data_IF_318693138823
#
_entry.id   IF_318693138823
#
_cell.length_a   1.000
_cell.length_b   1.000
_cell.length_c   1.000
_cell.angle_alpha   90.00
_cell.angle_beta   90.00
_cell.angle_gamma   90.00
#
_symmetry.space_group_name_H-M   'P 1'
#
loop_
_entity.id
_entity.type
_entity.pdbx_description
1 polymer ?
#
# COMPACT_ATOMS: atom_id res chain seq x y z
N UNK A 1 36.09 8.59 4.98
CA UNK A 1 34.89 7.60 5.90
C UNK A 1 34.94 7.96 7.23
N UNK A 2 33.75 8.65 7.39
CA UNK A 2 33.50 9.49 8.63
C UNK A 2 33.28 8.89 9.61
N UNK A 3 33.68 9.02 11.17
CA UNK A 3 33.27 8.26 12.66
C UNK A 3 31.93 8.19 12.97
N UNK A 4 31.05 9.08 12.56
CA UNK A 4 29.60 8.78 12.40
C UNK A 4 28.90 7.55 11.90
N UNK A 5 29.73 6.76 10.70
CA UNK A 5 29.54 5.96 10.13
C UNK A 5 29.76 4.50 11.28
N UNK A 6 30.64 4.59 11.92
CA UNK A 6 31.45 3.48 12.97
C UNK A 6 30.47 3.71 14.16
N UNK A 7 29.96 4.98 14.30
CA UNK A 7 29.61 5.06 15.70
C UNK A 7 27.43 4.29 15.24
N UNK A 8 27.13 4.46 14.27
CA UNK A 8 25.80 3.62 14.34
C UNK A 8 25.80 2.43 14.10
N UNK A 9 27.09 2.01 13.64
CA UNK A 9 27.04 0.50 13.77
C UNK A 9 27.47 -0.57 14.96
N UNK A 10 28.37 0.35 16.13
CA UNK A 10 28.58 0.15 17.38
C UNK A 10 27.09 0.10 18.24
N UNK A 11 25.87 1.21 18.26
CA UNK A 11 24.89 1.11 18.87
C UNK A 11 24.14 -0.06 18.29
N UNK A 12 24.06 -0.01 17.01
CA UNK A 12 23.18 -1.25 16.46
C UNK A 12 23.17 -2.57 17.24
N UNK A 13 24.62 -2.97 17.18
CA UNK A 13 24.90 -4.39 17.82
C UNK A 13 24.47 -4.14 19.37
N UNK A 14 24.38 -3.75 20.13
CA UNK A 14 24.17 -3.56 21.80
C UNK A 14 22.65 -3.15 21.50
N UNK A 15 21.84 -2.93 20.82
CA UNK A 15 20.17 -2.83 21.00
C UNK A 15 19.63 -4.33 19.97
N UNK A 16 20.73 -4.95 19.62
CA UNK A 16 19.95 -6.40 19.12
C UNK A 16 19.70 -7.74 20.28
N UNK A 17 20.12 -7.21 21.07
CA UNK A 17 20.10 -7.93 22.34
C UNK A 17 18.84 -7.82 22.64
N UNK A 18 17.41 -8.56 23.05
CA UNK A 18 15.93 -8.52 23.34
C UNK A 18 14.89 -8.42 21.96
N UNK A 19 14.92 -8.28 21.05
CA UNK A 19 13.62 -8.84 20.57
C UNK A 19 12.98 -10.02 21.62
N UNK A 20 11.55 -9.38 21.96
CA UNK A 20 10.78 -10.28 22.45
C UNK A 20 10.00 -11.20 21.24
N UNK A 21 10.48 -12.45 21.36
CA UNK A 21 10.21 -13.69 20.19
C UNK A 21 8.36 -13.44 20.55
N UNK A 22 7.24 -12.73 20.48
CA UNK A 22 5.83 -12.97 19.69
C UNK A 22 5.95 -13.25 18.18
N UNK A 23 5.75 -14.18 17.80
CA UNK A 23 5.51 -14.84 17.17
C UNK A 23 4.83 -14.13 15.61
N UNK A 24 5.19 -13.04 15.16
CA UNK A 24 4.39 -12.01 14.37
C UNK A 24 5.00 -13.15 12.94
N UNK A 25 3.86 -13.47 12.29
CA UNK A 25 4.22 -14.13 10.90
C UNK A 25 3.90 -13.29 10.17
N UNK A 26 3.25 -12.19 9.83
CA UNK A 26 2.55 -11.22 8.85
C UNK A 26 3.46 -10.35 9.01
N UNK A 27 4.45 -9.89 8.20
CA UNK A 27 5.08 -8.43 7.54
C UNK A 27 4.31 -7.42 7.55
N UNK A 28 4.78 -6.11 8.46
CA UNK A 28 4.26 -4.63 8.94
C UNK A 28 4.81 -3.77 7.77
N UNK A 29 3.80 -3.21 6.93
CA UNK A 29 4.14 -2.07 5.88
C UNK A 29 3.63 -0.91 6.55
N UNK A 30 4.70 -0.05 6.24
CA UNK A 30 3.82 1.29 6.58
C UNK A 30 3.78 2.22 5.22
N UNK A 31 2.76 2.92 4.73
CA UNK A 31 2.46 3.98 3.62
C UNK A 31 2.60 5.25 4.11
N UNK A 32 4.54 5.35 3.99
CA UNK A 32 4.87 6.65 4.83
C UNK A 32 4.81 7.72 4.08
N UNK A 33 4.61 7.70 2.62
CA UNK A 33 4.26 9.27 1.80
C UNK A 33 3.44 10.17 2.33
N UNK A 34 2.03 9.60 2.68
CA UNK A 34 0.97 10.76 2.92
C UNK A 34 1.47 12.05 4.26
N UNK A 35 2.28 11.10 5.37
CA UNK A 35 3.01 11.47 6.15
C UNK A 35 4.22 12.55 5.49
N UNK A 36 4.64 12.42 4.79
CA UNK A 36 5.85 13.44 4.28
C UNK A 36 5.58 14.53 4.10
N UNK A 37 6.51 15.86 4.43
CA UNK A 37 6.55 16.82 4.31
C UNK A 37 6.29 17.59 2.59
N UNK A 38 5.09 18.15 2.24
CA UNK A 38 5.16 18.77 0.70
C UNK A 38 6.69 19.70 0.79
N UNK A 39 7.08 19.39 -0.47
CA UNK A 39 8.46 20.17 -0.86
C UNK A 39 9.42 19.52 0.59
N UNK A 40 9.80 18.52 0.88
CA UNK A 40 11.12 17.96 1.36
C UNK A 40 12.18 17.88 0.22
N UNK A 41 12.79 18.92 -0.54
CA UNK A 41 13.33 18.81 -1.93
C UNK A 41 14.78 17.81 -1.17
N UNK A 42 15.62 18.08 -0.15
CA UNK A 42 16.58 17.45 0.53
C UNK A 42 15.99 16.22 1.07
N UNK A 43 14.84 15.72 1.24
CA UNK A 43 14.41 14.50 1.60
C UNK A 43 14.73 14.50 2.91
N UNK A 44 15.28 15.07 4.12
CA UNK A 44 15.77 15.30 5.41
C UNK A 44 14.37 14.75 5.97
N UNK A 45 13.40 15.63 5.69
CA UNK A 45 11.77 14.56 6.62
C UNK A 45 11.70 13.44 6.16
N UNK A 46 11.76 13.09 5.24
CA UNK A 46 11.56 11.37 4.73
C UNK A 46 12.38 10.28 5.42
N UNK A 47 13.79 10.77 5.18
CA UNK A 47 15.23 10.03 5.85
C UNK A 47 14.66 9.88 7.40
N UNK A 48 14.45 11.28 8.12
CA UNK A 48 14.26 10.99 9.86
C UNK A 48 13.01 9.99 9.43
N UNK A 49 11.70 10.05 8.87
CA UNK A 49 10.70 9.26 9.22
C UNK A 49 11.41 7.75 8.95
N UNK A 50 11.87 7.14 7.95
CA UNK A 50 12.60 6.53 7.37
C UNK A 50 13.23 5.28 8.76
N UNK A 51 14.01 6.39 9.28
CA UNK A 51 14.96 6.18 10.12
C UNK A 51 14.06 5.62 11.35
N UNK A 52 13.60 6.45 11.81
CA UNK A 52 12.32 6.48 13.07
C UNK A 52 11.37 5.19 12.95
N UNK A 53 10.99 5.10 11.84
CA UNK A 53 9.93 3.49 11.80
C UNK A 53 10.76 2.73 11.97
N UNK A 54 12.16 2.17 11.13
CA UNK A 54 13.11 1.14 11.23
C UNK A 54 13.22 1.13 12.74
N UNK A 55 13.43 2.22 13.94
CA UNK A 55 13.62 2.11 14.94
C UNK A 55 12.68 1.56 16.14
N UNK A 56 11.43 1.46 15.66
CA UNK A 56 10.28 1.10 16.30
C UNK A 56 10.57 -0.75 16.20
N UNK A 57 11.18 -1.22 15.36
CA UNK A 57 11.69 -2.98 15.44
C UNK A 57 10.47 -3.45 14.94
N UNK A 58 9.59 -3.32 14.32
CA UNK A 58 8.15 -3.77 13.73
C UNK A 58 7.35 -3.08 12.54
N UNK A 59 8.62 -2.64 11.92
CA UNK A 59 8.02 -2.21 10.68
C UNK A 59 8.97 -2.94 9.85
N UNK A 60 8.16 -4.05 8.77
CA UNK A 60 9.63 -4.62 8.33
C UNK A 60 9.21 -3.95 6.81
N UNK A 61 8.35 -3.49 6.24
CA UNK A 61 8.66 -2.59 5.27
C UNK A 61 8.31 -1.50 5.13
N UNK A 62 8.32 -0.55 3.59
CA UNK A 62 7.65 0.80 3.27
C UNK A 62 6.89 1.01 2.19
N UNK A 63 5.94 0.75 2.01
CA UNK A 63 4.87 0.74 0.48
C UNK A 63 5.89 2.30 -0.19
N UNK A 64 6.05 2.04 -0.92
CA UNK A 64 6.45 3.08 -2.19
C UNK A 64 6.01 3.05 -3.42
N UNK A 65 5.21 5.16 -3.88
CA UNK A 65 4.33 4.91 -4.94
C UNK A 65 5.24 4.95 -6.38
N UNK A 66 4.58 4.69 -7.26
CA UNK A 66 5.23 4.44 -8.65
C UNK A 66 4.36 5.49 -9.56
N UNK A 67 5.23 6.18 -9.79
CA UNK A 67 4.29 7.01 -11.25
C UNK A 67 4.76 6.79 -12.69
N UNK A 68 6.16 7.62 -12.61
CA UNK A 68 6.81 7.28 -13.53
C UNK A 68 8.15 6.77 -13.53
N UNK A 69 8.03 6.69 -12.16
CA UNK A 69 9.61 6.41 -11.25
C UNK A 69 9.21 6.48 -10.18
N UNK A 70 10.11 5.63 -9.10
CA UNK A 70 9.68 5.73 -7.40
C UNK A 70 10.02 7.32 -7.28
N UNK A 71 9.33 7.62 -6.22
CA UNK A 71 9.00 8.74 -5.43
C UNK A 71 10.78 9.62 -5.00
N UNK A 72 11.63 8.82 -5.39
CA UNK A 72 12.64 9.27 -4.90
C UNK A 72 14.14 8.65 -5.84
N UNK A 73 14.95 9.22 -5.91
CA UNK A 73 16.06 8.78 -6.96
C UNK A 73 16.75 7.00 -6.29
N UNK A 74 16.67 6.75 -7.22
CA UNK A 74 16.95 5.03 -6.81
C UNK A 74 18.25 4.62 -5.83
N UNK A 75 19.23 5.56 -5.96
CA UNK A 75 20.78 5.46 -5.34
C UNK A 75 19.90 5.66 -3.50
N UNK A 76 19.58 7.17 -3.20
CA UNK A 76 19.05 7.66 -2.29
C UNK A 76 18.23 6.70 -1.84
N UNK A 77 16.96 6.11 -2.32
CA UNK A 77 16.24 5.31 -1.91
C UNK A 77 16.75 3.51 -1.49
N UNK A 78 17.96 3.55 -2.05
CA UNK A 78 18.53 2.31 -1.34
C UNK A 78 19.36 2.55 -0.44
N UNK A 79 19.62 3.54 -0.37
CA UNK A 79 20.83 3.81 1.11
C UNK A 79 19.76 4.22 2.33
N UNK A 80 18.19 4.62 2.30
CA UNK A 80 17.72 4.69 3.01
C UNK A 80 17.19 3.37 3.66
N UNK A 81 16.76 2.54 2.54
CA UNK A 81 16.03 1.45 3.03
C UNK A 81 16.99 -0.02 3.08
N UNK A 82 18.04 -0.05 2.64
CA UNK A 82 18.77 -1.22 2.92
C UNK A 82 19.29 -1.72 4.12
N UNK A 83 19.20 -2.76 4.46
CA UNK A 83 19.43 -2.97 5.97
C UNK A 83 18.63 -2.37 6.93
N UNK A 84 17.46 -1.77 6.69
CA UNK A 84 16.63 -1.70 7.51
C UNK A 84 15.20 -2.46 7.01
N UNK A 85 14.93 -2.54 6.21
CA UNK A 85 13.19 -2.76 5.65
C UNK A 85 13.43 -4.14 4.49
N UNK A 86 12.86 -5.00 4.49
CA UNK A 86 12.99 -6.65 3.38
C UNK A 86 11.50 -6.68 3.38
N UNK A 87 10.64 -6.57 3.50
CA UNK A 87 9.70 -6.25 2.92
C UNK A 87 8.58 -5.11 2.50
N UNK A 88 9.53 -4.28 1.68
CA UNK A 88 8.66 -3.43 0.76
C UNK A 88 7.63 -3.37 -0.17
N UNK A 89 6.89 -3.04 -0.42
CA UNK A 89 5.87 -3.01 -1.20
C UNK A 89 6.58 -2.01 -1.87
N UNK A 90 5.62 -1.61 -3.75
CA UNK A 90 5.38 -0.78 -4.66
C UNK A 90 3.95 -0.68 -4.73
N UNK A 91 3.11 0.39 -4.69
CA UNK A 91 1.81 0.59 -5.43
C UNK A 91 2.07 1.70 -6.59
N UNK A 92 1.50 1.08 -7.57
CA UNK A 92 1.05 1.37 -8.63
C UNK A 92 0.16 2.72 -8.59
N UNK A 93 -0.81 2.73 -7.78
CA UNK A 93 -1.61 3.72 -7.77
C UNK A 93 -1.43 5.24 -8.65
N UNK A 94 -1.13 6.09 -7.57
CA UNK A 94 -0.78 7.05 -8.46
C UNK A 94 -0.61 7.57 -9.73
N UNK A 95 0.86 6.53 -10.37
CA UNK A 95 1.05 6.44 -11.93
C UNK A 95 -0.61 5.71 -12.63
N UNK A 96 -1.16 5.02 -12.18
CA UNK A 96 -2.18 4.21 -12.92
C UNK A 96 -3.08 5.43 -13.06
N UNK A 97 -3.49 6.25 -12.01
CA UNK A 97 -4.98 7.16 -11.57
C UNK A 97 -3.84 8.56 -12.47
N UNK A 98 -2.72 8.64 -12.38
CA UNK A 98 -2.45 9.89 -13.64
C UNK A 98 -2.68 9.74 -14.99
N UNK A 99 -2.23 8.54 -15.44
CA UNK A 99 -2.63 7.80 -16.87
C UNK A 99 -3.72 7.58 -17.41
N UNK A 100 -4.57 6.77 -16.45
CA UNK A 100 -6.01 7.08 -16.36
C UNK A 100 -6.79 8.36 -16.55
N UNK A 101 -6.35 9.40 -15.95
CA UNK A 101 -6.93 10.94 -16.43
C UNK A 101 -6.55 11.35 -17.90
N UNK A 102 -5.54 10.91 -18.24
CA UNK A 102 -5.37 11.67 -19.35
C UNK A 102 -5.28 10.56 -20.55
N UNK A 103 -5.51 9.44 -20.26
CA UNK A 103 -5.96 8.32 -21.36
C UNK A 103 -7.01 7.59 -20.70
N UNK A 104 -8.37 7.75 -21.03
CA UNK A 104 -9.68 7.21 -20.21
C UNK A 104 -9.69 5.63 -20.69
N UNK A 105 -9.07 4.75 -21.61
CA UNK A 105 -8.69 3.41 -22.15
C UNK A 105 -7.46 2.75 -21.27
N UNK A 106 -6.71 3.77 -20.81
CA UNK A 106 -5.28 2.98 -19.97
C UNK A 106 -5.86 2.52 -18.97
N UNK A 107 -5.02 1.14 -18.56
CA UNK A 107 -5.46 0.05 -17.48
C UNK A 107 -5.53 -1.28 -17.72
N UNK A 108 -5.21 -2.06 -17.01
CA UNK A 108 -4.59 -3.41 -16.75
C UNK A 108 -6.06 -4.04 -17.42
N UNK A 109 -7.38 -3.59 -16.91
CA UNK A 109 -8.26 -3.99 -17.06
C UNK A 109 -9.18 -3.63 -18.42
N UNK A 110 -8.25 -2.70 -19.31
CA UNK A 110 -8.90 -2.48 -20.48
C UNK A 110 -9.40 -3.08 -21.18
N UNK A 111 -10.58 -2.81 -22.08
CA UNK A 111 -11.25 -4.16 -23.10
C UNK A 111 -10.62 -3.37 -24.57
N UNK A 112 -9.66 -1.96 -24.38
CA UNK A 112 -8.76 -1.77 -25.35
C UNK A 112 -7.65 -2.26 -25.35
N UNK A 113 -6.89 -2.87 -26.65
CA UNK A 113 -6.25 -3.14 -26.85
C UNK A 113 -4.84 -2.15 -26.56
N UNK A 114 -4.80 -0.97 -26.99
CA UNK A 114 -3.65 -0.53 -27.15
C UNK A 114 -3.93 0.29 -25.55
N UNK A 115 -4.69 0.53 -24.63
CA UNK A 115 -5.01 0.83 -23.30
C UNK A 115 -3.95 0.11 -22.46
N UNK A 116 -4.60 -1.30 -22.61
CA UNK A 116 -4.03 -2.04 -21.95
C UNK A 116 -2.62 -2.45 -22.18
N UNK A 117 -2.28 -2.70 -23.57
CA UNK A 117 -0.92 -2.95 -24.06
C UNK A 117 0.17 -1.23 -23.27
N UNK A 118 -0.14 -0.54 -23.21
CA UNK A 118 0.29 0.77 -22.32
C UNK A 118 0.48 0.36 -20.77
N UNK A 119 -0.79 -0.47 -20.40
CA UNK A 119 -0.38 -0.25 -18.89
C UNK A 119 0.42 -1.89 -18.63
N UNK A 120 0.45 -2.65 -19.36
CA UNK A 120 1.30 -3.47 -19.42
C UNK A 120 3.03 -3.09 -19.46
N UNK A 121 3.07 -2.45 -20.38
CA UNK A 121 4.37 -1.38 -20.68
C UNK A 121 4.68 -0.93 -19.07
N UNK A 122 4.03 -0.29 -18.83
CA UNK A 122 3.79 0.70 -17.58
C UNK A 122 4.22 -0.04 -16.18
N UNK A 123 3.50 -1.44 -16.43
CA UNK A 123 3.95 -2.02 -15.11
C UNK A 123 5.19 -2.58 -15.54
N UNK A 124 5.84 -3.54 -16.74
CA UNK A 124 7.04 -3.78 -16.87
C UNK A 124 8.29 -2.33 -16.44
N UNK A 125 7.85 -1.26 -16.90
CA UNK A 125 8.94 -0.37 -16.46
C UNK A 125 8.73 -0.30 -14.82
N UNK A 126 7.73 -0.50 -13.87
CA UNK A 126 7.77 -0.55 -12.73
C UNK A 126 8.31 -1.85 -12.26
N UNK A 127 9.00 -2.71 -12.97
CA UNK A 127 9.52 -4.13 -12.73
C UNK A 127 11.20 -3.85 -12.64
N UNK A 128 10.95 -2.92 -13.85
CA UNK A 128 12.46 -2.60 -14.11
C UNK A 128 13.04 -1.71 -13.05
N UNK A 129 12.11 -0.91 -12.45
CA UNK A 129 12.53 0.02 -11.51
C UNK A 129 12.93 -0.73 -10.53
N UNK A 130 11.82 -1.62 -9.61
CA UNK A 130 12.65 -2.43 -8.90
C UNK A 130 13.42 -3.04 -8.62
N UNK A 131 13.87 -3.57 -9.60
CA UNK A 131 15.53 -4.54 -10.04
C UNK A 131 16.49 -3.41 -9.71
N UNK A 132 16.38 -2.14 -10.44
CA UNK A 132 17.40 -0.66 -9.89
C UNK A 132 17.45 -1.03 -8.82
N UNK A 133 16.23 -0.67 -7.81
CA UNK A 133 16.64 -0.28 -6.51
C UNK A 133 17.34 -1.61 -5.85
N UNK A 134 17.03 -3.21 -6.19
CA UNK A 134 17.48 -4.21 -5.89
C UNK A 134 19.09 -4.39 -5.64
N UNK A 135 19.39 -3.79 -7.17
CA UNK A 135 20.93 -3.57 -7.52
C UNK A 135 21.50 -2.90 -6.72
N UNK A 136 20.95 -1.39 -6.23
CA UNK A 136 21.46 -0.48 -5.87
C UNK A 136 21.55 -0.55 -4.60
N UNK A 137 20.86 -1.31 -3.50
CA UNK A 137 20.65 -2.18 -1.99
C UNK A 137 21.88 -2.96 -2.37
N UNK A 138 22.11 -3.87 -2.94
CA UNK A 138 22.65 -5.23 -3.01
C UNK A 138 21.97 -6.29 -2.30
N UNK A 139 20.42 -6.07 -2.22
CA UNK A 139 20.07 -7.09 -1.30
C UNK A 139 18.19 -6.95 -2.25
N UNK A 140 17.21 -7.59 -1.85
CA UNK A 140 15.85 -7.69 -2.31
C UNK A 140 15.16 -6.72 -1.15
N UNK A 141 14.49 -5.66 -1.76
CA UNK A 141 13.87 -4.82 -0.42
C UNK A 141 12.60 -4.82 -1.11
N UNK A 142 12.09 -4.73 -2.09
CA UNK A 142 10.56 -5.36 -2.40
C UNK A 142 10.53 -6.41 -2.93
N UNK A 143 9.07 -7.01 -1.90
CA UNK A 143 8.53 -8.18 -2.13
C UNK A 143 7.40 -8.14 -2.86
N UNK A 144 6.44 -7.32 -3.11
CA UNK A 144 5.03 -6.93 -3.59
C UNK A 144 5.51 -6.08 -4.86
N UNK A 145 4.21 -5.79 -5.15
CA UNK A 145 3.63 -4.81 -6.20
C UNK A 145 2.32 -4.66 -6.11
N UNK A 146 1.68 -3.88 -6.21
CA UNK A 146 0.37 -3.34 -6.22
C UNK A 146 -0.19 -2.82 -7.31
N UNK A 147 -1.27 -3.71 -8.34
CA UNK A 147 -1.33 -3.26 -9.32
C UNK A 147 -3.20 -2.87 -9.06
N UNK A 148 -3.98 -2.49 -10.36
CA UNK A 148 -5.18 -1.54 -10.21
C UNK A 148 -5.77 -2.01 -11.37
N UNK A 149 -7.17 -2.24 -11.26
CA UNK A 149 -8.30 -2.68 -12.22
C UNK A 149 -8.74 -1.48 -13.09
N UNK A 150 -7.91 -0.61 -13.08
CA UNK A 150 -7.99 0.60 -14.14
C UNK A 150 -8.32 -0.02 -15.13
N UNK A 151 -9.64 0.56 -16.43
CA UNK A 151 -9.79 2.14 -16.44
C UNK A 151 -10.75 2.34 -15.45
N UNK A 152 -11.10 3.73 -15.37
CA UNK A 152 -12.90 3.79 -14.89
C UNK A 152 -13.81 3.60 -15.38
N UNK A 153 -14.84 3.20 -15.20
CA UNK A 153 -15.95 3.06 -15.73
C UNK A 153 -16.25 1.77 -16.58
N UNK A 154 -14.87 1.68 -17.56
CA UNK A 154 -14.95 0.76 -18.59
C UNK A 154 -13.89 -0.46 -18.44
N UNK A 155 -13.13 -1.25 -16.88
CA UNK A 155 -12.55 -2.00 -16.72
C UNK A 155 -13.47 -3.18 -16.86
N UNK A 156 -12.68 -4.41 -17.55
CA UNK A 156 -13.30 -5.82 -18.18
C UNK A 156 -12.55 -6.86 -17.53
N UNK A 157 -13.48 -7.73 -16.72
CA UNK A 157 -12.52 -8.94 -15.33
C UNK A 157 -11.79 -9.98 -16.32
N UNK A 158 -12.15 -10.02 -17.64
CA UNK A 158 -11.28 -11.25 -18.58
C UNK A 158 -10.03 -10.56 -19.04
N UNK A 159 -10.52 -9.20 -19.57
CA UNK A 159 -8.93 -8.10 -19.66
C UNK A 159 -8.17 -8.23 -18.76
N UNK A 160 -8.45 -7.91 -17.40
CA UNK A 160 -7.61 -7.82 -16.32
C UNK A 160 -7.04 -9.37 -15.81
N UNK A 161 -7.64 -10.32 -16.29
CA UNK A 161 -7.23 -11.60 -16.31
C UNK A 161 -6.19 -11.74 -17.39
N UNK A 162 -6.31 -11.72 -18.42
CA UNK A 162 -5.34 -11.72 -19.56
C UNK A 162 -3.85 -10.83 -19.11
N UNK A 163 -4.43 -10.05 -18.73
CA UNK A 163 -3.35 -8.77 -18.24
C UNK A 163 -2.55 -9.60 -17.13
N UNK A 164 -3.19 -10.05 -16.04
CA UNK A 164 -2.27 -10.66 -14.92
C UNK A 164 -1.42 -12.21 -15.44
N UNK A 165 -2.59 -13.18 -16.08
CA UNK A 165 -1.60 -13.74 -16.79
C UNK A 165 -0.52 -13.72 -17.92
N UNK A 166 -0.38 -12.56 -18.20
CA UNK A 166 0.68 -12.49 -19.06
C UNK A 166 1.55 -11.78 -18.42
N UNK A 167 1.68 -11.38 -17.07
CA UNK A 167 2.65 -10.84 -16.35
C UNK A 167 2.98 -11.60 -14.86
N UNK A 168 2.60 -12.94 -15.06
CA UNK A 168 2.54 -13.85 -14.05
C UNK A 168 4.33 -14.22 -14.32
N UNK A 169 5.30 -14.23 -15.12
CA UNK A 169 6.17 -14.67 -15.72
C UNK A 169 7.14 -14.09 -15.13
N UNK A 170 6.94 -12.70 -15.41
CA UNK A 170 7.61 -11.37 -14.95
C UNK A 170 7.58 -10.90 -13.82
N UNK A 171 6.75 -11.59 -12.78
CA UNK A 171 6.71 -11.43 -11.35
C UNK A 171 7.60 -12.65 -10.84
N UNK A 172 7.11 -13.90 -11.24
CA UNK A 172 7.87 -15.21 -10.94
C UNK A 172 9.71 -14.87 -10.61
N UNK A 173 9.55 -14.75 -12.26
CA UNK A 173 11.25 -14.44 -12.15
C UNK A 173 12.01 -13.30 -11.34
N UNK A 174 11.27 -12.69 -10.83
CA UNK A 174 11.95 -11.75 -10.19
C UNK A 174 11.47 -11.93 -8.15
N UNK A 175 11.03 -12.82 -8.10
CA UNK A 175 10.21 -13.32 -6.83
C UNK A 175 9.49 -12.09 -6.28
N UNK A 176 8.47 -11.83 -6.91
CA UNK A 176 7.77 -10.86 -6.84
C UNK A 176 6.47 -11.45 -6.10
N UNK A 177 5.26 -11.03 -5.30
CA UNK A 177 4.23 -11.46 -4.75
C UNK A 177 3.24 -10.12 -6.10
N UNK A 178 2.41 -10.77 -7.05
CA UNK A 178 1.68 -10.15 -7.40
C UNK A 178 0.25 -9.45 -6.72
N UNK A 179 0.42 -8.63 -6.48
CA UNK A 179 -1.04 -8.07 -5.41
C UNK A 179 -2.56 -6.96 -6.59
N UNK A 180 -3.36 -6.78 -6.30
CA UNK A 180 -4.23 -6.33 -6.77
C UNK A 180 -4.80 -6.09 -5.23
N UNK A 181 -4.33 -4.09 -5.77
CA UNK A 181 -5.26 -3.21 -4.57
C UNK A 181 -6.50 -2.79 -4.81
N UNK A 182 -7.60 -3.94 -3.79
CA UNK A 182 -8.82 -3.05 -4.32
C UNK A 182 -9.62 -1.96 -3.77
N UNK A 183 -10.08 -0.52 -5.20
CA UNK A 183 -9.88 0.34 -5.01
C UNK A 183 -11.45 0.24 -4.98
N UNK A 184 -12.85 1.82 -4.44
CA UNK A 184 -13.53 1.83 -5.08
C UNK A 184 -14.16 1.14 -5.93
N UNK A 185 -15.41 0.42 -6.36
CA UNK A 185 -15.74 -0.14 -7.86
C UNK A 185 -16.79 0.78 -8.66
N UNK A 186 -17.14 0.49 -9.52
CA UNK A 186 -18.18 1.08 -9.81
C UNK A 186 -19.86 0.41 -9.65
N UNK A 187 -20.45 1.70 -9.80
CA UNK A 187 -21.38 1.39 -8.90
C UNK A 187 -22.08 1.30 -7.79
N UNK A 188 -21.17 1.57 -6.95
CA UNK A 188 -20.96 1.89 -5.60
C UNK A 188 -21.61 3.53 -5.49
N UNK A 189 -21.45 4.31 -3.84
CA UNK A 189 -22.37 4.91 -3.38
C UNK A 189 -22.10 6.19 -3.52
N UNK A 190 -23.07 6.98 -4.34
CA UNK A 190 -22.50 8.29 -4.91
C UNK A 190 -21.45 8.30 -5.77
N UNK A 191 -20.65 9.58 -5.98
CA UNK A 191 -19.38 9.67 -6.99
C UNK A 191 -18.44 8.87 -6.82
N UNK A 192 -17.63 7.76 -7.50
CA UNK A 192 -17.00 7.31 -7.54
C UNK A 192 -15.45 7.79 -7.90
N UNK A 193 -14.54 7.70 -6.63
CA UNK A 193 -13.11 7.99 -7.00
C UNK A 193 -12.57 7.73 -8.27
N UNK A 194 -12.36 6.39 -8.40
CA UNK A 194 -11.44 5.31 -9.27
C UNK A 194 -12.42 4.33 -10.43
N UNK A 195 -14.04 3.76 -9.48
CA UNK A 195 -14.55 3.25 -10.70
C UNK A 195 -14.44 2.28 -11.74
N UNK A 196 -13.59 1.34 -10.28
CA UNK A 196 -12.85 0.31 -10.65
C UNK A 196 -13.74 -1.18 -11.13
N UNK A 197 -13.48 -2.56 -11.19
CA UNK A 197 -13.73 -3.41 -10.92
C UNK A 197 -14.64 -3.51 -9.48
N UNK A 198 -15.32 -4.43 -9.77
CA UNK A 198 -16.07 -5.14 -8.06
C UNK A 198 -14.92 -6.29 -7.60
N UNK A 199 -15.40 -5.87 -5.95
CA UNK A 199 -14.18 -6.92 -5.70
C UNK A 199 -14.74 -8.53 -6.42
N UNK A 200 -15.93 -8.51 -6.49
CA UNK A 200 -16.06 -10.43 -7.13
C UNK A 200 -15.68 -10.45 -8.61
N UNK A 201 -15.62 -9.15 -9.20
CA UNK A 201 -14.78 -9.08 -10.79
C UNK A 201 -13.63 -9.53 -10.33
N UNK A 202 -12.90 -9.22 -9.85
CA UNK A 202 -11.18 -9.14 -9.28
C UNK A 202 -10.87 -10.25 -8.75
N UNK A 203 -11.69 -11.22 -7.55
CA UNK A 203 -11.84 -12.37 -7.72
C UNK A 203 -12.07 -13.22 -8.61
N UNK A 204 -12.64 -13.08 -9.40
CA UNK A 204 -13.02 -13.86 -10.92
C UNK A 204 -11.68 -14.08 -11.58
N UNK A 205 -11.28 -12.59 -12.05
CA UNK A 205 -10.07 -11.98 -13.06
C UNK A 205 -8.43 -12.47 -12.05
N UNK A 206 -8.28 -12.30 -11.04
CA UNK A 206 -7.51 -13.66 -10.15
C UNK A 206 -7.26 -14.96 -10.36
N UNK A 207 -8.68 -16.07 -10.95
CA UNK A 207 -8.58 -17.00 -10.71
C UNK A 207 -7.10 -17.68 -11.94
N UNK A 208 -6.82 -18.74 -11.44
CA UNK A 208 -5.98 -19.30 -12.39
C UNK A 208 -4.43 -18.13 -12.22
N UNK A 209 -4.55 -17.42 -11.40
CA UNK A 209 -3.30 -16.73 -11.55
C UNK A 209 -2.41 -16.80 -10.56
N UNK A 210 -1.33 -15.99 -9.98
CA UNK A 210 -0.48 -16.01 -8.73
C UNK A 210 -1.46 -14.65 -8.28
N UNK A 211 -2.26 -14.02 -8.81
CA UNK A 211 -2.18 -13.05 -8.07
C UNK A 211 -3.08 -12.69 -6.92
N UNK A 212 -2.71 -12.54 -5.94
CA UNK A 212 -3.73 -12.36 -4.51
C UNK A 212 -3.96 -10.60 -3.85
N UNK A 213 -5.36 -10.40 -3.43
CA UNK A 213 -6.26 -9.15 -3.57
C UNK A 213 -5.83 -8.31 -1.92
N UNK A 214 -5.78 -6.96 -2.39
CA UNK A 214 -5.53 -6.56 -0.68
C UNK A 214 -6.58 -5.46 -0.60
N UNK A 215 -7.55 -5.41 0.46
CA UNK A 215 -8.27 -4.89 0.93
C UNK A 215 -7.55 -3.37 1.68
N UNK A 216 -8.09 -2.36 0.83
CA UNK A 216 -7.93 -0.79 1.36
C UNK A 216 -8.86 -0.89 2.31
N UNK A 217 -8.57 -0.44 3.60
CA UNK A 217 -10.14 -0.04 4.18
C UNK A 217 -10.79 1.04 4.00
N UNK A 218 -10.26 2.41 3.88
CA UNK A 218 -10.92 3.81 3.34
C UNK A 218 -11.39 3.13 1.70
N UNK A 219 -10.50 2.52 1.05
CA UNK A 219 -11.62 2.17 -0.26
C UNK A 219 -12.22 1.44 0.09
N UNK A 220 -12.62 0.39 0.12
CA UNK A 220 -13.97 -0.47 0.33
C UNK A 220 -15.32 0.35 1.34
N UNK A 221 -14.89 1.44 2.31
CA UNK A 221 -15.84 2.39 2.80
C UNK A 221 -16.38 3.47 2.07
N UNK A 222 -15.40 4.17 1.45
CA UNK A 222 -15.73 4.70 -0.19
C UNK A 222 -16.59 4.16 -0.58
N UNK A 223 -16.50 2.99 -1.02
CA UNK A 223 -17.62 2.35 -2.26
C UNK A 223 -18.63 1.98 -1.75
N UNK A 224 -18.68 2.00 -0.46
CA UNK A 224 -20.34 1.68 0.02
C UNK A 224 -20.61 2.76 1.12
N UNK A 225 -20.02 3.60 1.52
CA UNK A 225 -20.33 4.74 2.88
C UNK A 225 -20.83 4.03 3.70
N UNK A 226 -20.34 2.31 4.31
CA UNK A 226 -20.53 1.72 5.08
C UNK A 226 -19.17 1.45 5.73
N UNK A 227 -18.90 1.58 7.18
CA UNK A 227 -17.40 1.20 7.62
C UNK A 227 -17.52 -0.10 7.96
N UNK A 228 -18.53 -0.87 7.46
CA UNK A 228 -18.73 -2.75 8.09
C UNK A 228 -17.88 -3.01 6.57
N UNK A 229 -18.16 -2.47 5.13
CA UNK A 229 -17.62 -3.24 4.05
C UNK A 229 -16.30 -3.91 4.26
N UNK A 230 -15.32 -3.28 5.16
CA UNK A 230 -13.55 -3.73 4.80
C UNK A 230 -13.69 -5.08 5.26
N UNK A 231 -14.60 -4.88 6.43
CA UNK A 231 -14.83 -6.54 7.35
C UNK A 231 -15.20 -7.58 6.26
N UNK A 232 -16.54 -7.23 5.66
CA UNK A 232 -16.80 -8.45 4.51
C UNK A 232 -16.10 -8.42 3.58
N UNK A 233 -15.39 -7.64 2.34
CA UNK A 233 -14.59 -7.89 1.71
C UNK A 233 -13.20 -8.78 2.10
N UNK A 234 -12.77 -8.34 3.02
CA UNK A 234 -11.72 -9.42 3.83
C UNK A 234 -12.44 -11.09 4.09
N UNK A 235 -13.53 -10.81 4.70
CA UNK A 235 -14.15 -12.30 4.58
C UNK A 235 -14.39 -13.36 3.53
N UNK A 236 -15.18 -12.02 1.91
CA UNK A 236 -14.87 -12.63 0.53
C UNK A 236 -13.43 -13.29 0.13
N UNK A 237 -12.55 -12.56 0.53
CA UNK A 237 -11.38 -13.05 -0.27
C UNK A 237 -10.72 -14.22 0.69
N UNK A 238 -11.06 -14.38 2.24
CA UNK A 238 -10.44 -15.46 3.01
C UNK A 238 -11.34 -16.89 2.40
N UNK A 239 -12.77 -16.50 2.26
CA UNK A 239 -13.48 -17.92 1.49
C UNK A 239 -13.20 -17.61 -0.06
N UNK A 240 -12.38 -17.06 -0.64
CA UNK A 240 -12.47 -16.96 -2.05
C UNK A 240 -10.85 -18.06 -1.74
N UNK A 241 -9.96 -17.99 -0.78
CA UNK A 241 -8.32 -18.06 -0.89
C UNK A 241 -7.62 -17.11 -1.48
N UNK A 242 -7.79 -15.89 -1.59
CA UNK A 242 -7.50 -14.52 -2.51
C UNK A 242 -6.68 -13.47 -1.75
N UNK A 243 -6.89 -13.80 0.12
CA UNK A 243 -6.87 -12.54 0.82
C UNK A 243 -5.12 -12.84 0.94
N UNK A 244 -4.78 -11.55 -0.16
CA UNK A 244 -3.01 -10.93 -0.07
C UNK A 244 -2.89 -9.93 1.15
N UNK A 245 -3.61 -8.76 1.17
CA UNK A 245 -2.99 -8.21 2.55
C UNK A 245 -4.41 -7.08 3.15
N UNK A 246 -4.28 -6.68 4.28
CA UNK A 246 -4.87 -5.61 4.82
C UNK A 246 -4.23 -3.93 5.15
N UNK A 247 -4.42 -3.11 4.35
CA UNK A 247 -3.72 -2.03 4.20
C UNK A 247 -5.08 -0.52 5.36
N UNK A 248 -4.62 -0.57 6.82
CA UNK A 248 -5.56 0.33 7.38
C UNK A 248 -5.26 1.59 6.80
N UNK A 249 -6.51 2.24 6.68
CA UNK A 249 -6.29 3.82 5.70
C UNK A 249 -7.99 4.09 5.96
N UNK A 250 -8.30 5.45 6.44
CA UNK A 250 -9.60 6.15 6.81
C UNK A 250 -10.29 6.84 5.61
N UNK A 251 -11.23 6.79 5.82
CA UNK A 251 -12.34 8.03 5.31
C UNK A 251 -13.11 8.07 5.86
N UNK A 252 -14.16 9.42 5.21
CA UNK A 252 -15.44 9.97 6.01
C UNK A 252 -16.18 10.68 5.16
N UNK A 253 -17.57 11.29 5.56
CA UNK A 253 -18.26 12.00 4.61
C UNK A 253 -18.36 13.70 4.53
N UNK A 254 -17.22 13.86 5.71
CA UNK A 254 -16.77 15.18 5.44
C UNK A 254 -15.57 15.48 5.03
N UNK A 255 -15.41 16.99 4.50
CA UNK A 255 -14.61 17.50 3.73
C UNK A 255 -13.31 18.14 5.60
N UNK A 256 -11.94 17.29 4.86
CA UNK A 256 -10.81 17.81 5.66
C UNK A 256 -9.80 18.42 5.24
N UNK A 257 -8.93 19.09 6.18
CA UNK A 257 -7.71 19.52 5.48
C UNK A 257 -6.64 18.61 4.65
N UNK A 258 -6.82 17.41 4.14
CA UNK A 258 -6.24 16.99 3.18
C UNK A 258 -7.35 16.32 1.90
N UNK A 259 -8.53 16.04 2.07
CA UNK A 259 -9.55 15.84 0.82
C UNK A 259 -11.08 16.34 0.67
N UNK A 260 -11.71 16.37 -0.16
CA UNK A 260 -13.20 16.60 -0.11
C UNK A 260 -13.89 14.81 0.25
N UNK A 261 -15.23 15.56 1.31
CA UNK A 261 -15.67 14.38 1.39
C UNK A 261 -15.83 12.86 0.60
N UNK A 262 -15.46 12.00 1.32
CA UNK A 262 -15.09 10.58 0.53
C UNK A 262 -14.11 10.51 -0.06
N UNK A 263 -13.13 11.37 -0.06
CA UNK A 263 -11.72 11.16 -0.81
C UNK A 263 -10.90 10.22 -0.39
N UNK A 264 -9.88 9.38 -1.18
CA UNK A 264 -8.96 8.40 -0.50
C UNK A 264 -7.98 9.40 0.23
N UNK A 265 -8.60 10.01 1.15
CA UNK A 265 -7.33 10.52 2.11
C UNK A 265 -6.48 10.18 2.59
N UNK A 266 -7.04 8.66 2.87
CA UNK A 266 -5.99 8.24 3.99
C UNK A 266 -5.75 8.78 5.57
N UNK A 267 -7.18 9.27 6.13
CA UNK A 267 -7.57 9.79 7.17
C UNK A 267 -6.90 8.71 8.59
N UNK A 268 -6.87 9.19 9.23
CA UNK A 268 -6.10 8.55 10.70
C UNK A 268 -7.53 8.31 11.29
N UNK A 269 -7.01 7.76 12.64
CA UNK A 269 -8.23 7.37 13.52
C UNK A 269 -8.96 8.11 13.86
N UNK A 270 -10.46 8.04 14.19
CA UNK A 270 -11.24 9.18 14.73
C UNK A 270 -10.61 9.86 15.76
N UNK A 271 -10.04 9.75 16.35
CA UNK A 271 -9.57 9.88 17.62
C UNK A 271 -8.48 11.79 17.18
N UNK A 272 -8.02 11.30 16.64
CA UNK A 272 -6.74 11.94 15.26
C UNK A 272 -7.70 13.40 14.64
N UNK A 273 -8.51 12.56 13.37
CA UNK A 273 -9.65 13.28 12.50
C UNK A 273 -10.88 12.89 13.10
N UNK A 274 -11.52 13.51 13.87
CA UNK A 274 -13.14 13.28 14.03
C UNK A 274 -13.93 12.76 13.52
N UNK A 275 -13.89 13.27 12.22
CA UNK A 275 -14.61 13.18 10.63
C UNK A 275 -14.46 11.76 10.31
N UNK A 276 -13.00 10.77 10.54
CA UNK A 276 -12.75 9.63 10.12
C UNK A 276 -13.55 8.79 10.73
N UNK A 277 -13.87 7.41 9.88
CA UNK A 277 -14.90 6.52 10.48
C UNK A 277 -13.91 5.34 10.80
N UNK A 278 -12.54 5.42 10.94
CA UNK A 278 -11.71 4.44 11.28
C UNK A 278 -12.05 4.71 12.92
N UNK A 279 -12.57 3.90 13.78
CA UNK A 279 -12.12 3.65 14.83
C UNK A 279 -11.13 2.19 15.44
N UNK A 280 -10.76 2.35 16.64
CA UNK A 280 -10.41 0.72 16.83
C UNK A 280 -10.79 -0.06 17.04
N UNK A 281 -11.89 -0.32 17.09
CA UNK A 281 -13.22 -1.37 17.10
C UNK A 281 -13.27 -1.93 15.91
N UNK A 282 -13.49 -0.95 14.72
CA UNK A 282 -14.00 -0.92 13.55
C UNK A 282 -12.60 -1.84 12.46
N UNK A 283 -10.97 -0.92 13.04
CA UNK A 283 -9.89 -1.87 12.53
C UNK A 283 -9.84 -3.28 13.24
N UNK A 284 -10.06 -3.17 14.78
CA UNK A 284 -9.80 -4.73 15.37
C UNK A 284 -11.16 -6.00 14.40
N UNK A 285 -12.07 -5.63 14.24
CA UNK A 285 -13.07 -6.54 13.54
C UNK A 285 -12.83 -6.46 12.07
N UNK A 286 -11.82 -5.61 10.88
CA UNK A 286 -11.65 -6.03 10.10
C UNK A 286 -9.84 -6.74 10.14
N UNK A 287 -9.43 -7.19 11.20
CA UNK A 287 -8.55 -7.89 11.62
C UNK A 287 -8.50 -8.95 11.97
N UNK A 288 -9.63 -9.27 12.86
CA UNK A 288 -10.30 -10.35 13.27
C UNK A 288 -10.83 -11.79 11.61
N UNK A 289 -11.14 -10.37 10.89
CA UNK A 289 -11.83 -11.57 9.73
C UNK A 289 -10.89 -11.78 8.71
N UNK A 290 -9.95 -11.11 9.29
CA UNK A 290 -8.49 -11.40 8.08
C UNK A 290 -8.40 -12.96 8.92
N UNK A 291 -8.34 -13.09 9.83
CA UNK A 291 -8.19 -14.83 10.62
C UNK A 291 -6.49 -14.69 10.72
N UNK A 292 -5.78 -14.09 10.31
CA UNK A 292 -4.13 -14.02 9.95
C UNK A 292 -4.03 -14.92 8.39
N UNK A 293 -4.89 -14.93 7.51
CA UNK A 293 -4.96 -15.68 6.29
C UNK A 293 -3.98 -14.68 5.79
N UNK A 294 -3.86 -13.52 5.34
CA UNK A 294 -3.08 -11.81 5.12
C UNK A 294 -1.37 -12.15 5.03
N UNK A 295 -1.32 -12.17 4.00
CA UNK A 295 0.47 -12.49 3.47
C UNK A 295 1.50 -11.01 4.31
N UNK A 296 0.60 -10.09 4.43
CA UNK A 296 1.44 -9.27 5.04
C UNK A 296 0.37 -8.17 5.71
N UNK A 297 0.35 -6.76 6.51
CA UNK A 297 -0.47 -6.24 6.76
C UNK A 297 0.07 -4.72 6.82
N UNK A 298 -0.69 -3.99 7.59
CA UNK A 298 -0.08 -2.60 7.04
C UNK A 298 -1.22 -1.14 7.46
N UNK A 299 -0.68 0.09 7.19
CA UNK A 299 -1.03 1.51 7.65
C UNK A 299 -0.60 2.33 6.68
N UNK A 300 -1.66 3.20 6.15
CA UNK A 300 -1.33 4.24 5.43
C UNK A 300 -2.28 5.45 5.94
N UNK A 301 -1.97 6.22 6.45
CA UNK A 301 -2.26 7.84 6.81
C UNK A 301 -1.60 8.49 6.97
N UNK A 302 -2.22 9.96 6.80
CA UNK A 302 -1.53 11.46 6.76
C UNK A 302 -1.62 11.48 8.16
N UNK A 303 -0.81 12.94 8.18
CA UNK A 303 -0.75 13.25 9.41
C UNK A 303 -0.71 15.24 9.26
N UNK A 304 -1.01 15.97 10.04
CA UNK A 304 -0.96 17.19 9.55
C UNK A 304 0.72 17.47 9.55
N UNK A 305 0.66 18.70 8.44
CA UNK A 305 1.90 19.09 7.85
C UNK A 305 3.10 19.61 9.24
N UNK A 306 2.47 19.95 10.01
CA UNK A 306 3.22 20.36 11.74
C UNK A 306 3.29 19.60 12.28
N UNK A 307 3.04 18.26 12.61
CA UNK A 307 2.95 17.32 13.11
C UNK A 307 4.66 16.80 13.11
N UNK A 308 5.30 16.69 14.54
CA UNK A 308 6.34 16.52 14.74
C UNK A 308 6.43 14.86 14.68
N UNK A 309 8.04 14.19 13.85
CA UNK A 309 7.82 13.44 14.33
C UNK A 309 7.52 12.24 15.66
N UNK A 310 7.58 12.43 16.62
CA UNK A 310 7.16 11.71 17.71
C UNK A 310 5.66 11.73 17.41
N UNK A 311 4.86 12.76 17.10
CA UNK A 311 3.36 12.49 16.89
C UNK A 311 3.07 11.67 15.78
N UNK A 312 3.62 12.04 14.52
CA UNK A 312 3.59 10.75 13.47
C UNK A 312 3.77 9.36 13.80
N UNK A 313 4.53 9.41 14.47
CA UNK A 313 5.00 7.59 15.49
C UNK A 313 3.85 7.13 16.18
N UNK A 314 3.58 8.08 16.97
CA UNK A 314 2.31 8.05 18.11
C UNK A 314 1.05 7.71 17.38
N UNK A 315 0.98 8.34 16.32
CA UNK A 315 -0.34 8.08 15.20
C UNK A 315 -0.42 6.42 14.76
N UNK A 316 1.02 6.35 14.11
CA UNK A 316 1.44 5.41 13.36
C UNK A 316 0.94 3.42 14.47
N UNK A 317 1.57 4.27 15.95
CA UNK A 317 1.39 3.12 16.92
C UNK A 317 -0.04 2.23 17.14
N UNK A 318 -0.73 4.15 17.69
CA UNK A 318 -2.21 4.01 17.72
C UNK A 318 -3.08 2.94 16.67
N UNK A 319 -2.96 3.22 15.17
CA UNK A 319 -3.59 2.26 14.49
C UNK A 319 -2.94 0.97 14.79
N UNK A 320 -1.62 0.11 15.13
CA UNK A 320 -1.23 -0.46 15.15
C UNK A 320 -1.11 -1.44 15.98
N UNK A 321 -1.87 -1.04 17.54
CA UNK A 321 -2.69 -1.20 18.92
C UNK A 321 -3.81 -1.78 18.37
N UNK A 322 -4.41 -1.03 17.81
CA UNK A 322 -6.21 -0.98 17.40
C UNK A 322 -6.13 -2.38 16.63
N UNK A 323 -5.03 -2.66 15.75
CA UNK A 323 -4.77 -4.00 14.57
C UNK A 323 -4.68 -5.06 15.48
N UNK A 324 -3.56 -5.15 16.92
CA UNK A 324 -3.12 -5.74 17.37
C UNK A 324 -4.35 -6.93 18.41
N UNK A 325 -5.53 -5.74 18.86
CA UNK A 325 -6.57 -5.91 19.72
C UNK A 325 -7.31 -6.70 18.95
N UNK A 326 -7.59 -7.33 17.74
CA UNK A 326 -7.96 -7.92 17.19
C UNK A 326 -8.40 -9.73 17.76
#
# INVERSE_FOLDING_TARGET
MSAASENRTANRAENQAEKPAAHRTVPFVVGAYPMLPPNDEDRHGAAALYDALADLGWVDGIELPFREALDAPTPWLAEQLAGRFTQCVVTAIPGTMGRAGADPAFGLASPDDDGRGQALACTRSLLEAVDRLHEAAGEQLVTRVELHSAPHHQAGAEAFHASLSELAEDFASRNLGMIVEHCDAEGGVGPSEKAFLSLSQEIAACRDTPALITVNWGRSVIETHDPTTPESHVRELVEAGRLGGVMISGAGPEETQWAWAWADAHLPLAEHEPTSWLTPERVAATMRAAAFAQTYEGLKINTPASASLKEKLTWVGRVREAMLSA
#
